data_IF_037437904969
#
_entry.id   IF_037437904969
#
_cell.length_a   1.000
_cell.length_b   1.000
_cell.length_c   1.000
_cell.angle_alpha   90.00
_cell.angle_beta   90.00
_cell.angle_gamma   90.00
#
_symmetry.space_group_name_H-M   'P 1'
#
loop_
_entity.id
_entity.type
_entity.pdbx_description
1 polymer ?
#
# COMPACT_ATOMS: atom_id res chain seq x y z
N UNK A 1 -54.26 24.72 -38.29
CA UNK A 1 -52.98 25.22 -38.57
C UNK A 1 -51.92 24.84 -37.66
N UNK A 2 -51.23 23.40 -38.49
CA UNK A 2 -50.07 23.13 -37.31
C UNK A 2 -48.71 23.67 -37.69
N UNK A 3 -47.63 24.32 -36.60
CA UNK A 3 -46.39 24.76 -37.14
C UNK A 3 -45.29 23.45 -36.44
N UNK A 4 -45.03 22.87 -37.49
CA UNK A 4 -43.96 21.91 -37.48
C UNK A 4 -42.13 22.40 -37.07
N UNK A 5 -41.81 22.57 -36.00
CA UNK A 5 -40.51 22.49 -35.60
C UNK A 5 -39.46 21.45 -36.34
N UNK A 6 -38.73 22.05 -37.15
CA UNK A 6 -37.31 20.85 -37.85
C UNK A 6 -36.34 20.99 -36.68
N UNK A 7 -35.91 19.94 -36.27
CA UNK A 7 -34.96 19.51 -35.49
C UNK A 7 -33.83 18.92 -36.47
N UNK A 8 -32.85 19.41 -36.82
CA UNK A 8 -31.45 18.96 -37.48
C UNK A 8 -30.44 17.93 -36.46
N UNK A 9 -30.67 16.86 -36.97
CA UNK A 9 -29.97 15.72 -36.32
C UNK A 9 -28.69 15.92 -37.25
N UNK A 10 -27.40 15.89 -36.80
CA UNK A 10 -25.82 16.31 -37.93
C UNK A 10 -25.62 14.91 -36.87
N UNK A 11 -25.62 13.55 -37.48
CA UNK A 11 -24.30 12.52 -37.17
C UNK A 11 -23.30 12.89 -37.92
N UNK A 12 -22.00 12.82 -37.74
CA UNK A 12 -21.01 12.35 -38.29
C UNK A 12 -20.77 11.17 -38.47
N UNK A 13 -20.81 10.41 -39.61
CA UNK A 13 -20.36 9.60 -40.56
C UNK A 13 -18.67 9.37 -40.42
N UNK A 14 -17.96 8.35 -39.81
CA UNK A 14 -16.89 8.54 -40.11
C UNK A 14 -17.08 6.71 -40.10
N UNK A 15 -16.69 6.08 -41.54
CA UNK A 15 -16.63 4.96 -41.56
C UNK A 15 -15.18 4.14 -41.00
N UNK A 16 -14.91 3.56 -40.24
CA UNK A 16 -13.31 3.23 -40.11
C UNK A 16 -13.77 1.22 -40.86
N UNK A 17 -12.76 1.37 -42.43
CA UNK A 17 -12.38 0.40 -42.80
C UNK A 17 -11.70 -0.44 -41.99
N UNK A 18 -11.72 -1.98 -41.56
CA UNK A 18 -10.87 -2.67 -41.03
C UNK A 18 -9.58 -3.37 -41.85
N UNK A 19 -8.97 -3.08 -41.01
CA UNK A 19 -7.62 -3.83 -41.78
C UNK A 19 -7.05 -4.99 -41.05
N UNK A 20 -7.51 -5.88 -41.98
CA UNK A 20 -6.71 -6.92 -41.67
C UNK A 20 -5.32 -7.33 -41.56
N UNK A 21 -4.61 -7.52 -40.73
CA UNK A 21 -3.43 -8.02 -40.49
C UNK A 21 -3.58 -9.26 -39.26
N UNK A 22 -3.60 -10.44 -40.01
CA UNK A 22 -3.26 -11.95 -39.21
C UNK A 22 -1.53 -11.79 -39.42
N UNK A 23 -1.06 -11.96 -38.35
CA UNK A 23 0.13 -12.14 -37.98
C UNK A 23 0.45 -13.53 -37.06
N UNK A 24 -0.15 -14.66 -37.00
CA UNK A 24 0.32 -15.23 -36.29
C UNK A 24 1.97 -15.61 -36.53
N UNK A 25 2.80 -14.98 -35.45
CA UNK A 25 4.19 -15.71 -35.76
C UNK A 25 4.39 -16.23 -34.25
N UNK A 26 4.35 -17.45 -34.07
CA UNK A 26 4.65 -18.52 -32.67
C UNK A 26 5.70 -18.19 -31.76
N UNK A 27 5.39 -17.89 -30.61
CA UNK A 27 6.91 -16.96 -29.32
C UNK A 27 7.06 -18.36 -29.17
N UNK A 28 8.42 -18.88 -30.26
CA UNK A 28 9.40 -19.80 -29.77
C UNK A 28 10.18 -19.12 -28.27
N UNK A 29 9.77 -20.23 -27.30
CA UNK A 29 10.90 -20.06 -26.03
C UNK A 29 12.22 -20.42 -26.52
N UNK A 30 12.88 -19.28 -26.28
CA UNK A 30 14.74 -19.54 -26.13
C UNK A 30 15.06 -19.33 -24.75
N UNK A 31 15.45 -20.59 -24.57
CA UNK A 31 16.02 -20.78 -23.02
C UNK A 31 17.85 -20.08 -23.65
N UNK A 32 18.31 -19.35 -22.12
CA UNK A 32 19.70 -19.28 -21.54
C UNK A 32 20.46 -18.92 -22.57
N UNK A 33 21.69 -17.69 -21.77
CA UNK A 33 22.01 -17.61 -21.12
C UNK A 33 23.18 -16.21 -20.75
N UNK A 34 23.09 -15.61 -19.97
CA UNK A 34 23.96 -14.84 -19.28
C UNK A 34 23.71 -14.16 -18.16
N UNK A 35 24.48 -14.31 -17.43
CA UNK A 35 24.73 -14.05 -15.33
C UNK A 35 26.37 -13.35 -15.78
N UNK A 36 26.08 -12.18 -14.25
CA UNK A 36 26.96 -11.59 -14.14
C UNK A 36 26.83 -9.82 -14.38
N UNK A 37 27.08 -9.15 -13.39
CA UNK A 37 27.61 -9.13 -11.87
C UNK A 37 26.55 -8.76 -10.54
N UNK A 38 26.93 -9.47 -9.69
CA UNK A 38 26.49 -8.89 -8.41
C UNK A 38 28.07 -8.14 -7.46
N UNK A 39 27.68 -7.35 -7.05
CA UNK A 39 28.84 -6.28 -5.87
C UNK A 39 28.07 -6.52 -4.56
N UNK A 40 28.65 -7.24 -3.71
CA UNK A 40 29.71 -8.11 -3.42
C UNK A 40 28.96 -8.80 -1.51
N UNK A 41 29.35 -9.42 -0.75
CA UNK A 41 29.55 -10.89 -0.40
C UNK A 41 28.90 -11.34 0.18
N UNK A 42 27.36 -12.14 -0.30
CA UNK A 42 26.95 -13.53 1.06
C UNK A 42 27.58 -14.60 0.75
N UNK A 43 27.83 -15.41 2.11
CA UNK A 43 28.04 -16.84 2.09
C UNK A 43 26.45 -17.14 1.64
N UNK A 44 26.88 -18.69 0.63
CA UNK A 44 25.71 -19.45 0.02
C UNK A 44 24.88 -20.18 1.13
N UNK A 45 23.76 -20.50 1.43
CA UNK A 45 23.27 -21.08 1.73
C UNK A 45 22.24 -21.35 0.77
N UNK A 46 22.37 -22.76 -0.35
CA UNK A 46 21.10 -23.42 -1.34
C UNK A 46 20.15 -23.78 -0.22
N UNK A 47 18.93 -23.32 -1.22
CA UNK A 47 17.80 -23.18 -1.81
C UNK A 47 18.03 -24.98 -2.08
N UNK A 48 17.54 -25.87 -1.32
CA UNK A 48 17.42 -27.16 -2.16
C UNK A 48 15.60 -27.55 -2.69
N UNK A 49 15.54 -27.86 -3.73
CA UNK A 49 14.73 -28.29 -4.20
C UNK A 49 13.88 -29.36 -3.42
N UNK A 50 12.46 -29.30 -3.36
CA UNK A 50 11.63 -30.33 -2.85
C UNK A 50 11.52 -31.73 -3.63
N UNK A 51 11.97 -32.80 -2.56
CA UNK A 51 11.71 -33.61 -2.85
C UNK A 51 11.66 -34.57 -2.03
N UNK A 52 10.50 -35.30 -1.26
CA UNK A 52 10.18 -36.04 -0.34
C UNK A 52 10.82 -37.21 0.23
N UNK A 53 11.31 -37.19 1.39
CA UNK A 53 11.41 -38.43 2.29
C UNK A 53 11.68 -37.86 3.91
N UNK A 54 11.06 -38.83 4.55
CA UNK A 54 10.95 -38.75 6.21
C UNK A 54 12.28 -38.72 7.13
N UNK A 55 12.59 -38.15 7.84
CA UNK A 55 13.22 -37.93 9.07
C UNK A 55 14.18 -36.91 9.93
N UNK A 56 14.37 -36.43 11.09
CA UNK A 56 14.50 -35.55 11.62
C UNK A 56 16.18 -34.95 12.25
N UNK A 57 16.55 -34.18 10.86
CA UNK A 57 18.08 -33.61 11.43
C UNK A 57 17.65 -32.03 12.15
N UNK A 58 18.24 -31.72 13.43
CA UNK A 58 18.37 -30.68 13.49
C UNK A 58 19.33 -29.69 12.56
N UNK A 59 18.84 -28.52 12.08
CA UNK A 59 19.72 -27.52 11.72
C UNK A 59 19.41 -25.89 12.63
N UNK A 60 20.23 -25.44 12.83
CA UNK A 60 20.57 -24.23 13.85
C UNK A 60 19.81 -22.89 13.38
N UNK A 61 18.94 -22.39 14.24
CA UNK A 61 18.19 -21.04 14.11
C UNK A 61 19.38 -19.88 13.86
N UNK A 62 19.17 -19.57 12.19
CA UNK A 62 19.44 -17.92 12.34
C UNK A 62 18.49 -17.19 13.14
N UNK A 63 18.92 -16.77 14.40
CA UNK A 63 18.58 -16.03 15.20
C UNK A 63 18.23 -14.44 14.88
N UNK A 64 17.19 -14.15 13.75
CA UNK A 64 16.17 -13.15 13.62
C UNK A 64 15.78 -12.98 14.57
N UNK A 65 16.39 -11.79 15.44
CA UNK A 65 15.74 -11.40 16.83
C UNK A 65 14.18 -10.56 16.61
N UNK A 66 13.18 -11.35 16.71
CA UNK A 66 11.86 -10.87 16.73
C UNK A 66 12.17 -9.36 17.20
N UNK A 67 10.94 -8.69 16.22
CA UNK A 67 11.11 -7.21 16.68
C UNK A 67 10.50 -7.07 18.21
N UNK A 68 11.46 -6.24 19.21
CA UNK A 68 10.34 -6.13 20.30
C UNK A 68 9.56 -5.16 20.95
N UNK A 69 8.63 -5.47 21.21
CA UNK A 69 7.54 -4.33 21.18
C UNK A 69 8.43 -3.16 22.06
N UNK A 70 7.33 -1.62 21.10
CA UNK A 70 7.98 -0.53 21.57
C UNK A 70 6.88 0.37 21.86
N UNK A 71 7.22 1.10 22.94
CA UNK A 71 5.79 2.11 23.36
C UNK A 71 7.20 3.43 23.41
N UNK A 72 6.98 4.05 22.43
CA UNK A 72 7.96 5.46 22.50
C UNK A 72 7.20 6.74 22.87
N UNK A 73 7.42 7.82 23.63
CA UNK A 73 6.62 8.98 23.34
C UNK A 73 6.49 9.49 22.16
N UNK A 74 5.56 9.84 21.85
CA UNK A 74 5.19 11.01 20.48
C UNK A 74 5.90 11.74 20.15
N UNK A 75 6.75 12.50 21.29
CA UNK A 75 7.16 14.54 21.07
C UNK A 75 8.77 13.77 20.33
N UNK A 76 8.86 12.73 21.29
CA UNK A 76 10.68 12.30 20.71
C UNK A 76 10.56 11.93 19.34
N UNK A 77 9.48 11.38 18.76
CA UNK A 77 9.06 11.13 17.04
C UNK A 77 8.68 12.24 16.33
N UNK A 78 8.53 13.68 16.35
CA UNK A 78 8.27 14.51 16.44
C UNK A 78 6.80 15.24 15.87
N UNK A 79 5.80 14.10 17.03
CA UNK A 79 4.53 13.90 16.21
C UNK A 79 3.79 14.60 17.53
N UNK A 80 2.95 15.93 17.08
CA UNK A 80 2.49 16.87 17.86
C UNK A 80 0.91 16.57 17.59
N UNK A 81 0.20 16.79 19.03
CA UNK A 81 -1.29 16.43 18.76
C UNK A 81 -2.18 17.98 17.90
N UNK A 82 -0.93 18.81 17.56
CA UNK A 82 -1.54 20.06 16.60
C UNK A 82 -1.43 19.32 15.40
N UNK A 83 -0.90 18.95 14.85
CA UNK A 83 -0.52 17.97 13.50
C UNK A 83 -2.13 17.19 13.61
N UNK A 84 -2.69 17.34 13.97
CA UNK A 84 -3.93 16.22 13.78
C UNK A 84 -5.12 17.61 13.28
N UNK A 85 -5.15 17.28 12.63
CA UNK A 85 -6.62 18.55 11.75
C UNK A 85 -7.72 18.51 12.92
N UNK A 86 -8.59 19.54 12.25
CA UNK A 86 -9.76 19.45 13.47
C UNK A 86 -10.96 18.43 13.27
N UNK A 87 -11.82 18.21 11.48
CA UNK A 87 -12.22 17.04 11.99
C UNK A 87 -11.86 15.54 12.85
N UNK A 88 -10.86 14.95 12.32
CA UNK A 88 -10.32 14.35 13.04
C UNK A 88 -10.08 14.38 14.51
N UNK A 89 -9.24 15.11 15.54
CA UNK A 89 -9.54 15.57 16.62
C UNK A 89 -10.99 15.63 16.87
N UNK A 90 -12.15 15.95 16.51
CA UNK A 90 -13.40 15.94 17.12
C UNK A 90 -14.10 14.96 16.80
N UNK A 91 -14.00 13.72 16.02
CA UNK A 91 -13.84 12.56 15.93
C UNK A 91 -13.36 11.80 17.08
N UNK A 92 -12.22 12.18 17.11
CA UNK A 92 -11.01 11.44 18.20
C UNK A 92 -12.19 11.67 19.75
N UNK A 93 -12.21 12.96 19.99
CA UNK A 93 -12.44 13.58 21.16
C UNK A 93 -14.28 12.99 21.27
N UNK A 94 -15.23 12.45 20.15
CA UNK A 94 -16.38 12.26 20.27
C UNK A 94 -16.34 10.57 20.96
N UNK A 95 -15.63 10.05 20.44
CA UNK A 95 -15.51 8.65 21.14
C UNK A 95 -14.87 8.58 22.35
N UNK A 96 -13.69 9.30 22.78
CA UNK A 96 -13.18 9.21 23.43
C UNK A 96 -14.15 9.82 24.94
N UNK A 97 -14.88 10.76 24.87
CA UNK A 97 -15.93 11.11 25.55
C UNK A 97 -16.81 10.06 26.01
N UNK A 98 -16.88 9.07 25.28
CA UNK A 98 -18.06 8.14 25.29
C UNK A 98 -17.13 6.73 25.88
N UNK A 99 -15.65 6.98 26.67
CA UNK A 99 -15.05 5.95 27.10
C UNK A 99 -14.50 5.31 26.05
N UNK A 100 -14.61 4.78 24.85
CA UNK A 100 -13.68 4.42 24.07
C UNK A 100 -12.69 4.61 23.92
N UNK A 101 -11.78 3.54 23.63
CA UNK A 101 -10.32 3.75 23.36
C UNK A 101 -10.10 3.65 21.52
N UNK A 102 -9.42 4.34 21.59
CA UNK A 102 -9.25 5.52 19.88
C UNK A 102 -7.32 5.54 19.81
N UNK A 103 -7.18 5.15 18.22
CA UNK A 103 -5.39 5.25 17.69
C UNK A 103 -5.91 6.15 16.64
N UNK A 104 -4.72 6.82 16.27
CA UNK A 104 -4.74 6.92 14.59
C UNK A 104 -3.47 6.08 13.87
N UNK A 105 -3.79 5.45 13.03
CA UNK A 105 -3.31 4.36 12.43
C UNK A 105 -2.85 4.18 11.23
N UNK A 106 -1.74 3.11 10.17
CA UNK A 106 -1.73 3.72 8.53
C UNK A 106 -0.92 4.74 8.48
N UNK A 107 -1.12 5.16 7.31
CA UNK A 107 -0.19 5.54 6.69
C UNK A 107 -0.21 7.38 7.44
N UNK A 108 -1.35 7.58 8.27
CA UNK A 108 -1.32 8.99 8.51
C UNK A 108 0.20 9.27 9.98
N UNK A 109 0.33 8.07 10.45
CA UNK A 109 1.13 8.13 11.61
C UNK A 109 2.64 8.03 11.18
N UNK A 110 3.10 7.48 10.03
CA UNK A 110 4.07 7.41 9.36
C UNK A 110 4.58 8.67 8.76
N UNK A 111 3.57 9.61 8.27
CA UNK A 111 3.37 10.60 7.36
C UNK A 111 3.97 11.65 8.44
N UNK A 112 3.08 11.46 9.91
CA UNK A 112 3.48 12.45 10.80
C UNK A 112 5.23 12.27 11.08
N UNK A 113 5.36 11.21 11.63
CA UNK A 113 6.87 10.88 11.50
C UNK A 113 7.72 11.62 10.74
N UNK A 114 7.55 10.97 9.89
CA UNK A 114 8.49 11.64 8.47
C UNK A 114 8.06 13.57 8.11
N UNK A 115 7.52 14.05 9.01
CA UNK A 115 7.07 15.61 9.09
C UNK A 115 6.79 16.06 7.88
N UNK A 116 5.24 15.04 6.91
CA UNK A 116 4.87 15.06 6.05
C UNK A 116 3.21 15.20 6.30
N UNK A 117 2.62 15.98 5.75
CA UNK A 117 1.17 16.09 5.58
C UNK A 117 0.45 14.97 4.97
N UNK A 118 -0.29 13.98 6.03
CA UNK A 118 -0.99 13.16 6.15
C UNK A 118 -2.55 13.58 5.04
N UNK A 119 -2.77 12.61 4.20
CA UNK A 119 -3.60 13.10 3.07
C UNK A 119 -5.33 12.35 3.58
N UNK A 120 -4.77 11.40 4.69
CA UNK A 120 -6.27 11.04 5.74
C UNK A 120 -6.11 10.63 6.98
N UNK A 121 -6.79 10.52 7.77
CA UNK A 121 -6.37 9.96 8.94
C UNK A 121 -7.59 8.65 9.46
N UNK A 122 -6.80 7.83 9.52
CA UNK A 122 -7.44 6.55 9.75
C UNK A 122 -7.83 6.29 11.28
N UNK A 123 -8.90 6.29 11.71
CA UNK A 123 -8.96 6.08 13.28
C UNK A 123 -9.44 4.74 13.49
N UNK A 124 -9.52 4.06 14.32
CA UNK A 124 -9.15 2.47 14.64
C UNK A 124 -9.59 2.28 16.39
N UNK A 125 -10.78 2.53 16.60
CA UNK A 125 -11.71 2.29 17.97
C UNK A 125 -12.16 1.24 18.57
N UNK A 126 -12.23 0.79 20.06
CA UNK A 126 -12.68 -0.40 20.62
C UNK A 126 -14.37 -0.15 20.46
N UNK A 127 -14.83 1.02 20.18
CA UNK A 127 -16.47 0.95 19.80
C UNK A 127 -16.60 -0.39 18.58
N UNK A 128 -17.60 -0.70 18.35
CA UNK A 128 -18.34 -1.41 17.60
C UNK A 128 -18.97 -0.29 16.08
N UNK A 129 -18.79 -0.88 15.32
CA UNK A 129 -19.44 0.23 14.10
C UNK A 129 -20.83 0.76 14.62
N UNK A 130 -21.57 -0.09 14.91
CA UNK A 130 -22.89 0.19 15.55
C UNK A 130 -22.83 1.08 15.94
N UNK A 131 -22.04 1.27 17.40
CA UNK A 131 -21.97 2.03 18.45
C UNK A 131 -21.68 3.55 17.69
N UNK A 132 -20.36 3.47 16.60
CA UNK A 132 -19.76 4.67 16.83
C UNK A 132 -21.12 5.50 15.38
N UNK A 133 -21.82 5.10 14.78
CA UNK A 133 -22.80 5.31 14.68
C UNK A 133 -23.97 6.09 15.26
N UNK A 134 -24.29 5.64 16.79
CA UNK A 134 -24.75 6.44 17.64
C UNK A 134 -23.94 7.90 18.13
N UNK A 135 -22.51 7.35 18.16
CA UNK A 135 -22.11 8.79 18.39
C UNK A 135 -22.44 9.70 17.44
N UNK A 136 -22.27 9.60 16.67
CA UNK A 136 -22.08 10.54 15.29
C UNK A 136 -23.46 10.76 14.82
N UNK A 137 -24.22 11.99 14.60
CA UNK A 137 -25.38 11.67 13.50
C UNK A 137 -25.16 11.22 12.06
N UNK A 138 -24.11 12.47 11.63
CA UNK A 138 -23.57 12.14 9.66
C UNK A 138 -22.48 10.82 9.60
N UNK A 139 -22.85 9.83 10.25
CA UNK A 139 -22.68 8.56 10.22
C UNK A 139 -22.63 7.53 9.26
N UNK A 140 -21.87 6.76 8.22
CA UNK A 140 -22.44 5.88 7.42
C UNK A 140 -21.40 4.32 7.64
N UNK A 141 -21.84 3.32 7.81
CA UNK A 141 -21.15 2.13 7.04
C UNK A 141 -20.95 1.86 5.83
N UNK A 142 -19.80 1.80 5.22
CA UNK A 142 -19.49 1.49 4.19
C UNK A 142 -18.28 0.54 3.96
N UNK A 143 -18.87 -0.24 2.82
CA UNK A 143 -18.15 -0.97 2.17
C UNK A 143 -18.11 -3.06 2.64
N UNK A 144 -18.80 -3.70 1.64
CA UNK A 144 -19.51 -5.28 2.11
C UNK A 144 -18.70 -6.20 3.06
N UNK A 145 -17.13 -6.07 2.45
CA UNK A 145 -16.10 -6.63 2.63
C UNK A 145 -15.48 -6.28 4.11
N UNK A 146 -15.00 -5.10 4.33
CA UNK A 146 -14.32 -4.57 5.17
C UNK A 146 -15.23 -3.27 5.65
N UNK A 147 -16.15 -3.43 6.41
CA UNK A 147 -16.94 -2.49 7.16
C UNK A 147 -16.23 -1.64 7.82
N UNK A 148 -16.47 -0.19 7.63
CA UNK A 148 -16.03 0.97 8.51
C UNK A 148 -16.76 1.91 8.27
N UNK A 149 -17.11 2.98 9.18
CA UNK A 149 -18.03 4.09 9.26
C UNK A 149 -17.18 4.86 8.74
N UNK A 150 -17.66 5.66 7.59
CA UNK A 150 -17.30 7.20 7.53
C UNK A 150 -17.89 8.08 8.31
N UNK A 151 -17.69 8.95 8.99
CA UNK A 151 -18.13 10.00 9.53
C UNK A 151 -17.92 11.25 8.77
N UNK A 152 -19.08 12.38 8.56
CA UNK A 152 -19.32 13.57 7.53
C UNK A 152 -19.41 14.21 8.71
N UNK A 153 -17.56 15.17 8.39
CA UNK A 153 -18.21 16.71 9.63
C UNK A 153 -16.88 17.94 8.18
N UNK A 154 -18.39 18.63 8.03
CA UNK A 154 -18.02 19.44 7.33
C UNK A 154 -18.41 19.01 6.13
N UNK A 155 -16.66 19.44 5.32
CA UNK A 155 -16.41 18.75 4.10
C UNK A 155 -15.49 17.77 3.99
N UNK A 156 -15.40 17.30 5.06
CA UNK A 156 -14.27 16.39 5.51
C UNK A 156 -15.05 14.96 5.66
N UNK A 157 -14.50 13.76 4.96
CA UNK A 157 -14.73 12.34 5.88
C UNK A 157 -13.34 11.67 6.63
N UNK A 158 -13.80 11.05 8.06
CA UNK A 158 -12.99 10.60 8.56
C UNK A 158 -13.27 9.51 8.43
N UNK A 159 -12.23 8.78 8.48
CA UNK A 159 -13.03 7.11 8.23
C UNK A 159 -12.50 6.41 9.75
N UNK A 160 -13.39 5.72 10.15
CA UNK A 160 -13.47 4.98 11.49
C UNK A 160 -13.59 3.56 11.61
N UNK A 161 -12.60 2.74 11.68
CA UNK A 161 -12.74 1.58 12.05
C UNK A 161 -12.94 1.16 13.24
N UNK A 162 -13.30 -0.56 13.53
CA UNK A 162 -12.97 -1.31 14.98
C UNK A 162 -12.11 -2.09 14.84
N UNK A 163 -11.68 -2.62 16.18
CA UNK A 163 -11.18 -3.79 16.49
C UNK A 163 -11.50 -4.80 16.33
N UNK A 164 -12.85 -5.01 16.70
CA UNK A 164 -14.04 -6.10 16.24
C UNK A 164 -13.72 -6.90 14.86
N UNK A 165 -13.94 -6.01 13.96
CA UNK A 165 -13.97 -5.97 12.57
C UNK A 165 -12.82 -6.65 11.85
N UNK A 166 -11.44 -5.76 12.23
CA UNK A 166 -10.37 -7.00 12.23
C UNK A 166 -10.53 -8.08 12.58
N UNK A 167 -10.85 -8.28 13.53
CA UNK A 167 -10.96 -9.75 14.58
C UNK A 167 -12.02 -10.99 13.19
N UNK A 168 -13.03 -10.46 12.93
CA UNK A 168 -13.67 -11.63 12.16
C UNK A 168 -13.38 -12.05 11.12
N UNK A 169 -12.33 -11.69 10.47
CA UNK A 169 -11.86 -12.21 9.16
C UNK A 169 -10.40 -13.53 9.29
N UNK A 170 -10.53 -13.08 10.49
CA UNK A 170 -9.03 -13.84 10.50
C UNK A 170 -8.74 -15.40 11.54
N UNK A 171 -9.84 -15.76 11.90
CA UNK A 171 -10.15 -16.61 12.89
C UNK A 171 -10.01 -17.91 12.42
N UNK A 172 -10.19 -17.96 10.79
CA UNK A 172 -9.97 -19.03 9.37
C UNK A 172 -8.83 -19.39 9.06
N UNK A 173 -7.73 -18.75 8.70
CA UNK A 173 -6.40 -18.59 7.96
C UNK A 173 -4.95 -18.38 8.63
N UNK A 174 -5.08 -18.30 9.65
CA UNK A 174 -4.01 -17.99 10.25
C UNK A 174 -2.60 -18.94 10.08
N UNK A 175 -2.00 -19.70 9.04
CA UNK A 175 -1.27 -20.68 8.80
C UNK A 175 0.03 -20.32 9.66
N UNK A 176 0.41 -18.89 9.76
CA UNK A 176 1.56 -18.46 11.01
C UNK A 176 1.14 -18.84 12.55
N UNK A 177 1.60 -19.12 13.38
CA UNK A 177 1.41 -18.91 14.84
C UNK A 177 2.51 -18.29 15.29
N UNK A 178 1.86 -16.97 15.50
CA UNK A 178 3.00 -15.56 16.08
C UNK A 178 2.02 -16.29 17.37
N UNK A 179 3.02 -16.73 18.06
CA UNK A 179 2.70 -17.00 19.92
C UNK A 179 2.82 -15.68 20.49
N UNK A 180 1.60 -15.66 20.91
CA UNK A 180 0.84 -14.71 22.09
C UNK A 180 2.65 -14.27 22.68
N UNK A 181 2.94 -13.12 22.22
CA UNK A 181 4.45 -12.13 23.14
C UNK A 181 3.90 -12.76 24.79
N UNK A 182 4.95 -12.66 25.62
CA UNK A 182 5.10 -13.14 26.50
C UNK A 182 4.99 -12.03 27.66
N UNK A 183 4.21 -11.85 28.90
CA UNK A 183 3.98 -10.75 29.37
C UNK A 183 2.67 -9.44 28.74
N UNK A 184 2.00 -9.83 27.99
CA UNK A 184 0.92 -9.13 27.09
C UNK A 184 -0.61 -9.28 27.58
N UNK A 185 -0.71 -7.78 28.04
CA UNK A 185 -1.89 -7.21 28.11
C UNK A 185 -2.88 -7.88 27.10
N UNK A 186 -4.38 -7.97 27.34
CA UNK A 186 -5.57 -8.16 26.89
C UNK A 186 -5.49 -6.60 25.41
N UNK A 187 -5.62 -5.38 25.59
CA UNK A 187 -5.45 -5.00 25.11
C UNK A 187 -4.27 -4.06 24.01
N UNK A 188 -2.94 -5.07 24.79
CA UNK A 188 -1.95 -5.00 23.78
C UNK A 188 -2.22 -6.37 22.90
N UNK A 189 -2.35 -7.47 23.20
CA UNK A 189 -2.70 -8.05 22.39
C UNK A 189 -3.84 -8.64 21.12
N UNK A 190 -5.01 -6.77 21.59
CA UNK A 190 -5.61 -6.56 20.61
C UNK A 190 -5.37 -5.32 19.32
N UNK A 191 -4.31 -4.91 20.28
CA UNK A 191 -3.04 -3.99 19.20
C UNK A 191 -2.57 -4.42 18.62
N UNK A 192 -1.79 -5.03 18.89
CA UNK A 192 -0.74 -6.31 18.21
C UNK A 192 -1.06 -6.84 16.75
N UNK A 193 -2.20 -7.68 16.73
CA UNK A 193 -2.88 -8.55 16.34
C UNK A 193 -3.97 -7.76 15.08
N UNK A 194 -4.40 -6.13 15.36
CA UNK A 194 -4.37 -5.04 14.36
C UNK A 194 -3.79 -5.34 13.12
N UNK A 195 -2.39 -4.79 14.25
CA UNK A 195 -1.11 -4.78 13.37
C UNK A 195 -0.65 -5.71 12.22
N UNK A 196 -1.19 -7.01 13.05
CA UNK A 196 -0.35 -7.92 12.01
C UNK A 196 -1.08 -8.13 10.22
N UNK A 197 -2.39 -7.58 10.49
CA UNK A 197 -2.98 -8.10 9.41
C UNK A 197 -2.74 -7.13 8.68
N UNK A 198 -2.13 -5.73 8.22
CA UNK A 198 -1.04 -4.73 7.57
C UNK A 198 -0.56 -5.35 6.61
N UNK A 199 -0.47 -4.24 5.56
CA UNK A 199 0.38 -4.68 4.82
C UNK A 199 2.31 -4.64 4.62
N UNK A 200 2.42 -3.11 5.14
CA UNK A 200 3.59 -3.30 5.26
C UNK A 200 3.90 -2.58 6.80
N UNK A 201 5.29 -2.82 7.60
CA UNK A 201 5.72 -2.43 9.05
C UNK A 201 5.68 -1.31 9.38
N UNK A 202 6.02 -0.49 8.32
CA UNK A 202 5.88 1.35 8.34
C UNK A 202 4.61 1.94 8.40
N UNK A 203 3.08 0.91 8.21
CA UNK A 203 1.69 1.33 8.16
C UNK A 203 1.35 0.43 9.29
N UNK A 204 1.88 -0.56 10.31
CA UNK A 204 1.51 -0.99 11.31
C UNK A 204 1.98 -0.27 13.30
N UNK A 205 1.92 0.91 12.58
CA UNK A 205 2.09 2.26 13.69
C UNK A 205 0.97 2.54 14.37
N UNK A 206 0.95 2.50 15.53
CA UNK A 206 -0.91 3.26 16.35
C UNK A 206 -0.09 4.18 17.17
N UNK A 207 -0.67 5.69 17.08
CA UNK A 207 -0.78 6.61 18.18
C UNK A 207 -1.86 6.70 18.83
N UNK A 208 -1.83 7.15 20.31
CA UNK A 208 -2.51 7.17 20.86
C UNK A 208 -2.34 9.02 21.36
N UNK A 209 -3.57 9.43 20.59
CA UNK A 209 -3.09 10.84 20.90
C UNK A 209 -3.26 11.79 22.53
N UNK A 210 -3.92 11.20 23.35
CA UNK A 210 -4.11 11.73 24.37
C UNK A 210 -3.28 10.73 25.58
N UNK A 211 -2.89 9.67 25.36
CA UNK A 211 -1.50 8.96 26.14
C UNK A 211 0.02 9.80 25.70
N UNK A 212 -0.06 9.90 24.63
CA UNK A 212 0.95 10.77 23.82
C UNK A 212 2.11 9.32 23.34
N UNK A 213 1.42 8.31 23.18
CA UNK A 213 2.07 7.54 22.84
C UNK A 213 2.26 6.53 21.32
N UNK A 214 3.24 6.29 21.08
CA UNK A 214 3.34 5.68 19.87
C UNK A 214 3.44 3.98 19.99
N UNK A 215 2.62 2.90 19.44
CA UNK A 215 2.79 1.51 20.00
C UNK A 215 3.40 1.13 18.06
N UNK A 216 4.75 0.45 18.66
CA UNK A 216 5.18 -0.28 17.26
C UNK A 216 5.61 -1.59 17.58
N UNK A 217 4.60 -2.88 17.15
CA UNK A 217 4.81 -3.65 17.44
C UNK A 217 5.48 -5.01 16.62
N UNK A 218 5.58 -4.33 15.40
CA UNK A 218 5.91 -5.55 14.75
C UNK A 218 7.65 -4.48 13.46
N UNK A 219 8.03 -3.66 14.11
CA UNK A 219 9.82 -2.94 13.95
C UNK A 219 8.81 -1.95 12.87
N UNK A 220 8.01 -1.24 12.31
CA UNK A 220 7.84 -0.03 11.59
C UNK A 220 8.96 1.32 11.85
N UNK A 221 9.40 1.60 13.27
CA UNK A 221 9.94 2.73 13.32
C UNK A 221 10.95 2.42 13.27
N UNK A 222 12.04 1.19 12.97
CA UNK A 222 13.23 0.99 12.54
C UNK A 222 13.55 0.76 10.75
N UNK A 223 12.07 0.43 10.42
CA UNK A 223 11.83 0.41 8.84
C UNK A 223 12.16 1.99 8.34
N UNK A 224 11.00 2.66 8.91
CA UNK A 224 11.35 4.25 8.81
C UNK A 224 12.71 4.75 8.42
N UNK A 225 13.40 4.65 9.61
CA UNK A 225 14.76 4.70 10.11
C UNK A 225 15.90 4.60 8.89
N UNK A 226 15.50 3.24 8.36
CA UNK A 226 16.37 2.35 7.68
C UNK A 226 15.50 2.91 5.67
N UNK A 227 14.15 3.97 5.80
CA UNK A 227 13.98 4.38 4.44
C UNK A 227 13.73 2.81 3.92
N UNK A 228 12.62 1.56 4.25
CA UNK A 228 12.54 0.36 3.62
C UNK A 228 11.25 0.08 4.11
N UNK A 229 10.59 -0.39 3.14
CA UNK A 229 9.70 -1.15 2.46
C UNK A 229 9.52 -2.47 2.84
N UNK A 230 8.72 -3.50 3.70
CA UNK A 230 8.49 -4.26 4.69
C UNK A 230 7.39 -5.06 4.41
N UNK A 231 7.15 -5.97 4.04
CA UNK A 231 5.57 -6.24 4.51
C UNK A 231 5.51 -6.77 5.94
N UNK A 232 4.35 -7.03 6.68
CA UNK A 232 4.35 -7.31 7.83
C UNK A 232 4.44 -8.91 8.02
N UNK A 233 3.51 -9.69 7.02
CA UNK A 233 3.95 -11.13 6.81
C UNK A 233 4.81 -11.20 6.20
N UNK A 234 5.20 -12.80 5.79
CA UNK A 234 5.94 -12.99 4.58
C UNK A 234 5.88 -12.25 3.09
N UNK A 235 6.68 -11.99 2.36
CA UNK A 235 6.38 -11.27 1.08
C UNK A 235 5.04 -12.13 0.29
N UNK A 236 5.66 -13.70 -0.08
CA UNK A 236 5.16 -14.39 -0.84
C UNK A 236 3.56 -14.78 -0.27
N UNK A 237 3.19 -14.91 1.13
CA UNK A 237 2.10 -14.73 1.56
C UNK A 237 1.37 -13.57 1.26
N UNK A 238 1.75 -12.43 1.34
CA UNK A 238 1.20 -11.14 2.18
C UNK A 238 0.81 -10.52 0.34
N UNK A 239 2.03 -11.07 -0.70
CA UNK A 239 1.35 -10.59 -2.37
C UNK A 239 0.25 -11.70 -2.65
N UNK A 240 -0.02 -12.95 -2.56
CA UNK A 240 -1.00 -14.03 -2.56
C UNK A 240 -2.13 -13.87 -2.15
N UNK A 241 -2.56 -13.19 -1.03
CA UNK A 241 -3.50 -12.71 -0.15
C UNK A 241 -4.18 -11.45 -0.99
N UNK A 242 -3.49 -11.08 -0.97
CA UNK A 242 -3.68 -9.56 -2.01
C UNK A 242 -2.87 -8.88 -2.69
N UNK A 243 -3.15 -9.38 -4.05
CA UNK A 243 -1.82 -8.68 -4.86
C UNK A 243 -2.17 -7.14 -5.20
N UNK A 244 -3.50 -6.41 -4.83
CA UNK A 244 -2.72 -5.09 -5.19
C UNK A 244 -1.86 -4.53 -3.89
N UNK A 245 -1.76 -5.32 -3.03
CA UNK A 245 -0.15 -4.70 -2.13
C UNK A 245 0.98 -5.04 -2.99
N UNK A 246 1.20 -5.18 -3.97
CA UNK A 246 2.43 -5.03 -4.99
C UNK A 246 2.20 -3.85 -5.42
N UNK A 247 1.38 -3.28 -5.86
CA UNK A 247 1.08 -2.08 -6.45
C UNK A 247 1.08 -0.91 -4.86
N UNK A 248 0.54 -0.91 -3.92
CA UNK A 248 0.75 -0.44 -3.28
C UNK A 248 2.20 -0.13 -2.46
N UNK A 249 3.11 -1.30 -2.83
CA UNK A 249 4.60 -1.52 -2.71
C UNK A 249 5.05 -0.37 -3.24
N UNK A 250 4.63 -0.53 -4.50
CA UNK A 250 5.54 0.46 -5.77
C UNK A 250 5.14 2.13 -5.17
N UNK A 251 3.82 1.88 -4.61
CA UNK A 251 3.53 3.63 -4.94
C UNK A 251 4.34 4.25 -3.10
N UNK A 252 4.36 3.21 -2.22
CA UNK A 252 4.42 3.53 -0.94
C UNK A 252 6.41 3.63 -0.97
N UNK A 253 7.17 3.20 -1.56
CA UNK A 253 8.17 3.09 -2.06
C UNK A 253 8.70 4.39 -3.12
N UNK A 254 7.89 4.67 -4.25
CA UNK A 254 8.07 5.95 -5.02
C UNK A 254 8.21 6.82 -4.14
N UNK A 255 6.46 7.12 -3.40
CA UNK A 255 6.39 8.37 -2.53
C UNK A 255 6.99 8.77 -1.49
N UNK A 256 7.49 7.82 -0.99
CA UNK A 256 8.45 8.26 0.26
C UNK A 256 10.22 7.85 -0.03
N UNK A 257 10.58 7.54 -1.33
CA UNK A 257 11.77 7.51 -1.68
C UNK A 257 12.81 6.22 -1.15
N UNK A 258 11.94 5.11 -0.90
CA UNK A 258 11.98 4.29 -0.24
C UNK A 258 12.61 2.45 -0.63
N UNK A 259 13.39 1.90 -0.20
CA UNK A 259 14.23 0.89 -0.92
C UNK A 259 13.12 -0.48 -0.18
N UNK A 260 13.03 -1.50 -1.11
CA UNK A 260 12.47 -2.53 -0.68
C UNK A 260 13.60 -3.50 -0.01
N UNK A 261 12.86 -3.90 1.38
CA UNK A 261 14.53 -5.35 1.06
C UNK A 261 13.96 -6.65 0.63
N UNK A 262 14.45 -7.22 0.33
CA UNK A 262 15.39 -8.39 -0.46
C UNK A 262 14.53 -8.35 -0.80
N UNK A 263 13.55 -9.40 0.18
CA UNK A 263 12.90 -10.34 -0.04
C UNK A 263 11.43 -9.70 -0.84
N UNK A 264 11.26 -8.82 -0.10
CA UNK A 264 9.89 -7.77 -0.85
C UNK A 264 10.18 -7.56 -2.40
N UNK A 265 11.32 -7.01 -2.64
CA UNK A 265 12.05 -7.03 -3.96
C UNK A 265 11.85 -8.26 -4.96
N UNK A 266 12.26 -9.06 -4.41
CA UNK A 266 12.29 -10.62 -5.08
C UNK A 266 10.88 -11.00 -5.18
N UNK A 267 9.68 -11.10 -3.96
CA UNK A 267 8.17 -11.28 -4.83
C UNK A 267 7.51 -10.33 -4.91
N UNK A 268 7.97 -9.22 -4.93
CA UNK A 268 7.66 -7.73 -6.06
C UNK A 268 7.74 -8.05 -7.62
N UNK A 269 8.76 -8.65 -7.72
CA UNK A 269 9.09 -9.28 -9.51
C UNK A 269 8.41 -10.29 -9.95
N UNK A 270 8.28 -11.04 -8.88
CA UNK A 270 8.07 -12.96 -9.56
C UNK A 270 6.75 -12.99 -9.08
N UNK A 271 6.10 -12.31 -7.98
CA UNK A 271 4.47 -11.70 -8.64
C UNK A 271 4.06 -10.84 -8.97
N UNK A 272 4.44 -10.72 -9.97
CA UNK A 272 4.21 -9.03 -10.66
C UNK A 272 2.90 -9.53 -12.02
N UNK A 273 3.01 -10.96 -12.81
CA UNK A 273 1.72 -11.19 -13.25
C UNK A 273 0.61 -11.14 -12.64
N UNK A 274 0.62 -11.55 -11.24
CA UNK A 274 -0.72 -11.53 -10.70
C UNK A 274 -1.93 -10.81 -10.37
N UNK A 275 -1.38 -9.11 -10.44
CA UNK A 275 -1.92 -8.06 -11.05
C UNK A 275 -3.18 -8.24 -11.63
N UNK A 276 -2.62 -9.01 -12.93
CA UNK A 276 -3.81 -9.31 -13.48
C UNK A 276 -5.65 -9.77 -13.24
N UNK A 277 -5.15 -10.55 -12.56
CA UNK A 277 -6.31 -10.83 -11.52
C UNK A 277 -7.21 -9.92 -10.74
N UNK A 278 -6.68 -8.81 -10.56
CA UNK A 278 -7.45 -7.34 -9.87
C UNK A 278 -8.31 -7.01 -10.70
N UNK A 279 -9.32 -6.35 -10.41
CA UNK A 279 -10.06 -5.90 -11.34
C UNK A 279 -10.07 -4.22 -11.29
N UNK A 280 -10.78 -4.03 -13.01
CA UNK A 280 -10.16 -2.48 -13.21
C UNK A 280 -10.21 -1.55 -12.11
N UNK A 281 -11.10 -1.63 -11.25
CA UNK A 281 -10.84 -0.38 -11.15
C UNK A 281 -10.30 -0.30 -9.56
N UNK A 282 -9.68 -1.13 -8.98
CA UNK A 282 -8.69 -0.90 -7.82
C UNK A 282 -7.60 -0.79 -8.83
N UNK A 283 -7.05 -1.85 -10.21
CA UNK A 283 -5.49 -1.17 -10.59
C UNK A 283 -5.73 0.12 -11.37
N UNK A 284 -6.90 0.71 -11.58
CA UNK A 284 -6.70 2.24 -11.95
C UNK A 284 -6.81 3.12 -10.31
N UNK A 285 -7.48 2.93 -9.41
CA UNK A 285 -6.92 3.52 -8.31
C UNK A 285 -5.57 3.59 -7.70
N UNK A 286 -4.96 2.51 -7.97
CA UNK A 286 -3.59 2.65 -7.48
C UNK A 286 -2.28 2.94 -8.28
N UNK A 287 -2.61 3.20 -10.25
CA UNK A 287 -2.57 4.17 -10.55
C UNK A 287 -2.65 5.49 -10.66
N UNK A 288 -3.70 5.80 -10.18
CA UNK A 288 -4.87 7.34 -10.16
C UNK A 288 -3.45 7.92 -9.04
N UNK A 289 -3.37 6.86 -7.97
CA UNK A 289 -2.37 7.33 -6.56
C UNK A 289 -0.77 7.17 -7.03
N UNK A 290 -0.39 6.68 -7.54
CA UNK A 290 1.40 6.95 -8.55
C UNK A 290 1.40 8.55 -9.07
N UNK A 291 0.74 8.51 -9.77
CA UNK A 291 0.29 9.28 -10.48
C UNK A 291 0.19 10.98 -10.50
N UNK A 292 -0.69 11.18 -9.10
CA UNK A 292 -1.36 12.31 -8.40
C UNK A 292 -0.75 12.61 -7.42
N UNK A 293 0.35 12.35 -6.78
CA UNK A 293 0.53 12.47 -5.62
C UNK A 293 2.25 12.72 -5.55
N UNK A 294 2.92 13.55 -6.73
CA UNK A 294 4.21 13.92 -6.55
C UNK A 294 5.30 13.17 -6.96
N UNK A 295 4.66 11.80 -7.19
CA UNK A 295 5.64 10.44 -7.12
C UNK A 295 5.87 9.95 -8.83
N UNK A 296 4.73 10.41 -9.78
CA UNK A 296 4.47 9.70 -11.05
C UNK A 296 6.08 9.09 -11.52
N UNK A 297 7.01 10.21 -11.58
CA UNK A 297 7.93 9.92 -12.02
C UNK A 297 9.08 8.35 -11.97
N UNK A 298 8.90 8.28 -10.38
CA UNK A 298 10.07 7.57 -9.33
C UNK A 298 8.72 6.45 -9.27
N UNK A 299 7.33 6.45 -9.36
CA UNK A 299 6.06 5.19 -9.90
C UNK A 299 6.48 4.58 -11.15
N UNK A 300 6.68 5.25 -11.77
CA UNK A 300 7.24 5.04 -13.46
C UNK A 300 8.54 3.88 -13.53
N UNK A 301 9.39 4.60 -12.76
CA UNK A 301 10.91 4.46 -13.00
C UNK A 301 10.27 2.75 -12.20
N UNK A 302 10.53 2.39 -10.90
CA UNK A 302 10.21 1.15 -10.17
C UNK A 302 8.76 0.15 -11.10
N UNK A 303 7.91 0.78 -11.33
CA UNK A 303 7.10 -0.26 -12.82
C UNK A 303 7.87 -0.68 -14.06
N UNK A 304 8.78 0.10 -14.35
CA UNK A 304 10.18 -0.45 -15.12
C UNK A 304 10.96 -1.24 -14.94
N UNK A 305 11.37 -1.16 -13.73
CA UNK A 305 11.89 -1.96 -12.94
C UNK A 305 12.21 -3.75 -12.56
N UNK A 306 10.82 -3.57 -12.20
CA UNK A 306 10.37 -4.82 -11.80
C UNK A 306 9.04 -5.24 -12.85
N UNK A 307 9.25 -5.16 -14.05
CA UNK A 307 8.43 -5.64 -15.30
C UNK A 307 6.70 -4.96 -15.14
N UNK A 308 6.46 -4.38 -14.19
CA UNK A 308 4.63 -4.42 -14.24
C UNK A 308 4.60 -3.08 -15.59
N UNK A 309 5.68 -2.09 -15.55
CA UNK A 309 4.77 -0.89 -16.66
C UNK A 309 4.58 -1.96 -18.30
N UNK A 310 4.83 -3.14 -18.40
CA UNK A 310 4.46 -3.97 -19.72
C UNK A 310 3.42 -4.59 -19.59
N UNK A 311 2.60 -4.68 -18.47
CA UNK A 311 1.59 -5.27 -18.10
C UNK A 311 0.39 -3.99 -17.72
N UNK A 312 0.76 -2.70 -17.44
CA UNK A 312 -0.09 -1.48 -16.73
C UNK A 312 0.25 -0.67 -17.95
N UNK A 313 0.82 -0.28 -18.64
CA UNK A 313 1.33 0.86 -19.79
C UNK A 313 1.98 0.29 -20.95
N UNK A 314 1.63 -0.52 -21.15
CA UNK A 314 2.18 -1.54 -22.46
C UNK A 314 2.78 -0.50 -23.55
N UNK A 315 2.18 0.34 -24.10
CA UNK A 315 2.57 1.60 -24.55
C UNK A 315 4.06 2.45 -24.60
N UNK A 316 3.59 2.87 -23.03
CA UNK A 316 4.99 3.48 -22.53
C UNK A 316 6.39 2.41 -22.35
N UNK A 317 5.85 1.64 -21.88
CA UNK A 317 6.87 0.16 -21.79
C UNK A 317 7.61 -0.08 -23.74
N UNK A 318 6.70 -0.14 -24.53
CA UNK A 318 7.38 -0.18 -25.77
C UNK A 318 7.89 0.82 -25.92
N UNK A 319 7.91 2.10 -26.24
CA UNK A 319 8.13 3.48 -25.74
C UNK A 319 9.81 3.29 -25.69
N UNK A 320 9.73 2.64 -24.25
CA UNK A 320 11.48 2.86 -23.31
C UNK A 320 12.07 2.05 -24.09
N UNK A 321 11.83 0.30 -24.65
CA UNK A 321 12.38 -0.43 -24.97
C UNK A 321 12.86 -0.05 -26.71
N UNK A 322 12.10 0.90 -27.41
CA UNK A 322 12.61 1.50 -28.58
C UNK A 322 13.66 2.08 -28.63
N UNK A 323 13.64 3.02 -27.64
CA UNK A 323 14.67 4.18 -27.08
C UNK A 323 16.10 3.15 -26.49
N UNK A 324 15.83 1.85 -25.90
CA UNK A 324 17.08 1.60 -25.18
C UNK A 324 17.06 1.49 -24.09
N UNK A 325 16.15 1.85 -23.33
CA UNK A 325 15.96 2.29 -21.85
C UNK A 325 16.33 1.27 -21.29
N UNK A 326 17.57 0.92 -20.29
CA UNK A 326 17.34 -0.43 -19.38
C UNK A 326 16.55 0.13 -18.09
N UNK A 327 16.44 -1.70 -17.58
CA UNK A 327 15.17 -1.41 -16.16
C UNK A 327 16.10 -0.73 -15.38
N UNK A 328 17.19 -0.61 -15.14
CA UNK A 328 18.60 0.18 -13.96
C UNK A 328 18.80 1.84 -14.44
N UNK A 329 18.42 2.09 -15.78
CA UNK A 329 18.57 3.33 -16.09
C UNK A 329 18.46 4.29 -15.20
N UNK A 330 19.04 5.01 -15.15
CA UNK A 330 19.11 6.77 -14.40
C UNK A 330 19.10 7.54 -15.57
N UNK A 331 19.05 7.55 -16.79
CA UNK A 331 19.32 8.45 -17.51
C UNK A 331 17.24 9.22 -17.38
N UNK A 332 17.08 10.54 -18.07
CA UNK A 332 15.81 10.85 -17.99
C UNK A 332 15.23 10.51 -19.82
N UNK A 333 14.37 10.25 -20.16
CA UNK A 333 13.97 11.00 -21.27
C UNK A 333 12.53 11.65 -21.31
N UNK A 334 12.11 12.05 -22.86
CA UNK A 334 10.81 12.61 -23.02
C UNK A 334 9.48 12.26 -22.03
N UNK A 335 9.45 11.04 -21.35
CA UNK A 335 8.30 10.53 -20.94
C UNK A 335 8.05 10.80 -19.26
N UNK A 336 9.65 10.58 -19.08
CA UNK A 336 10.26 10.91 -17.69
C UNK A 336 9.99 12.37 -17.04
N UNK A 337 10.49 13.02 -18.08
CA UNK A 337 10.76 14.46 -17.56
C UNK A 337 9.19 15.20 -17.58
N UNK A 338 8.22 14.64 -18.28
CA UNK A 338 7.27 15.00 -18.52
C UNK A 338 6.22 14.54 -16.95
N UNK A 339 6.34 13.47 -16.61
CA UNK A 339 6.06 12.96 -15.40
C UNK A 339 7.12 14.16 -14.07
N UNK A 340 8.31 14.08 -14.53
CA UNK A 340 8.74 14.86 -13.40
C UNK A 340 8.56 16.04 -13.13
N UNK A 341 7.85 16.79 -14.86
CA UNK A 341 7.55 18.34 -14.34
C UNK A 341 6.04 18.08 -13.83
N UNK A 342 5.21 17.08 -13.74
CA UNK A 342 4.28 16.82 -13.41
C UNK A 342 4.27 16.86 -12.01
N UNK A 343 5.42 15.95 -11.24
CA UNK A 343 5.58 16.03 -10.21
C UNK A 343 5.65 17.23 -9.58
N UNK A 344 6.32 18.38 -10.10
CA UNK A 344 6.44 19.73 -9.15
C UNK A 344 5.34 20.52 -9.34
N UNK A 345 4.60 20.32 -10.30
CA UNK A 345 2.96 20.64 -10.08
C UNK A 345 2.45 19.87 -9.20
N UNK A 346 2.44 18.99 -8.67
CA UNK A 346 1.68 18.28 -7.69
C UNK A 346 2.25 17.85 -6.66
N UNK A 347 2.37 18.57 -5.33
CA UNK A 347 3.43 18.77 -4.50
C UNK A 347 3.27 17.22 -3.52
N UNK A 348 3.93 16.72 -3.20
CA UNK A 348 4.04 15.08 -2.74
C UNK A 348 3.04 15.87 -1.26
N UNK A 349 3.09 16.78 -0.56
CA UNK A 349 2.61 16.85 0.89
C UNK A 349 1.31 18.20 0.51
N UNK A 350 0.68 18.11 -0.74
CA UNK A 350 -0.44 18.39 -1.48
C UNK A 350 -1.01 17.27 -1.78
N UNK A 351 -1.69 17.11 -1.44
CA UNK A 351 -2.47 15.69 -2.44
C UNK A 351 -3.49 16.53 -3.10
N UNK A 352 -3.54 16.16 -4.67
CA UNK A 352 -4.80 16.51 -5.18
C UNK A 352 -6.14 15.37 -4.89
N UNK A 353 -7.22 16.19 -4.53
CA UNK A 353 -8.56 15.16 -5.00
C UNK A 353 -8.15 14.37 -6.18
N UNK A 354 -8.81 13.14 -5.95
CA UNK A 354 -8.61 12.40 -7.03
C UNK A 354 -9.77 12.20 -7.86
N UNK A 355 -10.13 13.55 -8.42
CA UNK A 355 -11.22 14.08 -9.09
C UNK A 355 -10.42 14.80 -9.95
N UNK A 356 -9.40 14.03 -10.72
CA UNK A 356 -8.28 14.51 -11.64
C UNK A 356 -8.98 13.60 -12.87
#
# INVERSE_FOLDING_TARGET
MAISGLAFSCKPQFSLRPSLFHCIRKARFGSVAAIETLDEPESLTKYNTYNSDNSPHKVGELDKKKPEWKKLNAKDLGISTSMIDKPTRKVLNGLKKKGYEVYLVGGCVRDLMLNRIPKDFDIITSAELKEVVRVFSQCEIVGKRFPICHVHFEDTIVEVSSFSTSGRRFSRDFKYEFQRPIGCDEKDFIRWRNCLQRDFTINGLMFDPYAKIIYDYIGGIEDIRKAKVQTVIPASTSFQEDCARILRAIRIAARLGFRFSRETAHFVKHLSPSILKLDRGRLLMEMNYMLAYGSAEASLRLLWKFGLLEVLLPIQAAYLVKHGFRRRDKRSNMLLSLFSNLDKLLAPDRPCHSSL
#
